data_IF_701520823954
#
_entry.id   IF_701520823954
#
_cell.length_a   1.000
_cell.length_b   1.000
_cell.length_c   1.000
_cell.angle_alpha   90.00
_cell.angle_beta   90.00
_cell.angle_gamma   90.00
#
_symmetry.space_group_name_H-M   'P 1'
#
loop_
_entity.id
_entity.type
_entity.pdbx_description
1 polymer ?
#
# COMPACT_ATOMS: atom_id res chain seq x y z
N UNK A 1 -23.50 -19.68 10.39
CA UNK A 1 -22.03 -18.66 10.87
C UNK A 1 -21.21 -19.50 11.94
N UNK A 2 -20.27 -19.72 11.95
CA UNK A 2 -19.79 -20.13 12.18
C UNK A 2 -17.81 -20.35 13.03
N UNK A 3 -17.18 -20.78 12.82
CA UNK A 3 -16.10 -20.51 12.76
C UNK A 3 -14.96 -19.56 11.89
N UNK A 4 -15.58 -19.99 10.34
CA UNK A 4 -15.30 -19.24 9.02
C UNK A 4 -15.51 -18.03 9.14
N UNK A 5 -16.28 -17.54 9.51
CA UNK A 5 -16.84 -16.18 9.90
C UNK A 5 -16.16 -15.26 10.80
N UNK A 6 -15.66 -16.50 12.12
CA UNK A 6 -14.41 -15.55 13.32
C UNK A 6 -13.27 -15.34 12.71
N UNK A 7 -12.69 -16.60 12.36
CA UNK A 7 -11.46 -16.69 10.71
C UNK A 7 -11.01 -15.32 9.97
N UNK A 8 -12.36 -15.16 9.33
CA UNK A 8 -12.32 -14.27 8.61
C UNK A 8 -12.44 -12.39 9.06
N UNK A 9 -12.92 -12.37 10.17
CA UNK A 9 -12.92 -11.08 10.98
C UNK A 9 -11.58 -11.22 11.45
N UNK A 10 -11.18 -11.76 12.04
CA UNK A 10 -9.58 -12.04 12.73
C UNK A 10 -8.66 -11.68 11.44
N UNK A 11 -8.98 -12.14 10.39
CA UNK A 11 -8.08 -11.75 9.36
C UNK A 11 -8.05 -10.10 8.98
N UNK A 12 -9.16 -9.57 8.79
CA UNK A 12 -9.78 -8.21 8.78
C UNK A 12 -9.16 -7.52 9.53
N UNK A 13 -9.16 -8.17 11.03
CA UNK A 13 -8.60 -7.20 12.06
C UNK A 13 -7.19 -6.85 12.31
N UNK A 14 -6.04 -8.08 11.72
CA UNK A 14 -4.84 -8.17 11.18
C UNK A 14 -4.21 -7.21 10.34
N UNK A 15 -4.63 -7.46 9.13
CA UNK A 15 -4.76 -6.75 7.61
C UNK A 15 -4.78 -5.67 7.96
N UNK A 16 -6.03 -4.86 8.79
CA UNK A 16 -6.77 -3.71 9.00
C UNK A 16 -7.26 -3.22 7.39
N UNK A 17 -8.50 -2.10 7.85
CA UNK A 17 -9.53 -1.55 7.00
C UNK A 17 -8.26 -0.98 5.55
N UNK A 18 -7.39 -0.29 6.29
CA UNK A 18 -6.82 0.28 4.69
C UNK A 18 -6.09 -0.52 3.87
N UNK A 19 -5.50 -1.69 4.15
CA UNK A 19 -4.82 -2.85 3.76
C UNK A 19 -6.01 -3.53 2.88
N UNK A 20 -6.87 -4.08 3.28
CA UNK A 20 -7.92 -4.45 2.40
C UNK A 20 -8.61 -3.49 1.82
N UNK A 21 -8.25 -2.08 1.43
CA UNK A 21 -8.98 -1.45 0.77
C UNK A 21 -8.28 -1.75 -0.17
N UNK A 22 -6.81 -1.33 -0.07
CA UNK A 22 -6.05 -1.25 -1.39
C UNK A 22 -5.70 -2.54 -2.07
N UNK A 23 -5.65 -4.23 -1.35
CA UNK A 23 -5.95 -4.69 -1.83
C UNK A 23 -6.81 -5.25 -2.76
N UNK A 24 -8.58 -4.76 -2.37
CA UNK A 24 -9.30 -4.93 -3.23
C UNK A 24 -9.75 -4.33 -4.50
N UNK A 25 -9.25 -2.94 -4.13
CA UNK A 25 -8.72 -1.77 -5.15
C UNK A 25 -7.62 -2.59 -6.60
N UNK A 26 -6.56 -2.90 -5.90
CA UNK A 26 -5.30 -3.97 -6.73
C UNK A 26 -5.68 -5.13 -7.27
N UNK A 27 -6.60 -5.31 -6.87
CA UNK A 27 -7.09 -7.10 -7.72
C UNK A 27 -7.91 -6.94 -8.76
N UNK A 28 -9.12 -5.47 -8.74
CA UNK A 28 -9.56 -5.32 -10.02
C UNK A 28 -8.82 -4.75 -11.14
N UNK A 29 -7.99 -4.34 -10.40
CA UNK A 29 -7.09 -3.76 -11.64
C UNK A 29 -5.87 -4.31 -11.98
N UNK A 30 -5.73 -5.56 -11.54
CA UNK A 30 -5.10 -6.95 -12.05
C UNK A 30 -3.66 -7.04 -11.21
N UNK A 31 -3.62 -5.75 -10.12
CA UNK A 31 -1.99 -5.91 -9.70
C UNK A 31 -2.00 -7.07 -8.07
N UNK A 32 -1.17 -7.58 -8.14
CA UNK A 32 -1.08 -8.84 -7.15
C UNK A 32 0.58 -8.43 -6.55
N UNK A 33 -0.67 -7.70 -5.68
CA UNK A 33 0.14 -7.58 -4.15
C UNK A 33 1.21 -8.64 -3.17
N UNK A 34 2.14 -8.57 -2.97
CA UNK A 34 2.80 -9.66 -1.83
C UNK A 34 3.20 -9.40 -1.01
N UNK A 35 2.96 -9.43 -0.39
CA UNK A 35 3.58 -8.61 1.69
C UNK A 35 5.16 -9.02 1.16
N UNK A 36 5.97 -8.04 1.25
CA UNK A 36 7.04 -8.30 2.16
C UNK A 36 7.67 -8.29 3.76
N UNK A 37 8.23 -9.56 3.49
CA UNK A 37 8.32 -10.35 4.95
C UNK A 37 9.67 -9.92 5.43
N UNK A 38 10.14 -9.41 6.71
CA UNK A 38 11.21 -9.32 7.22
C UNK A 38 12.11 -10.56 7.36
N UNK A 39 13.20 -10.72 7.20
CA UNK A 39 14.50 -11.74 6.74
C UNK A 39 15.21 -11.36 7.71
N UNK A 40 16.47 -12.62 8.47
CA UNK A 40 17.33 -11.92 9.18
C UNK A 40 18.18 -11.21 8.99
N UNK A 41 18.77 -10.78 7.60
CA UNK A 41 19.42 -9.60 6.67
C UNK A 41 18.74 -8.20 6.50
N UNK A 42 17.01 -8.38 7.00
CA UNK A 42 16.54 -6.60 6.75
C UNK A 42 15.88 -6.41 7.91
N UNK A 43 16.12 -5.24 7.96
CA UNK A 43 15.21 -4.35 9.48
C UNK A 43 14.10 -4.50 9.17
N UNK A 44 13.57 -3.79 9.97
CA UNK A 44 12.08 -3.48 10.04
C UNK A 44 11.98 -2.42 8.93
N UNK A 45 10.75 -2.28 8.62
CA UNK A 45 10.77 -0.86 7.43
C UNK A 45 10.06 0.08 8.77
N UNK A 46 11.20 0.91 8.83
CA UNK A 46 10.38 2.03 9.54
C UNK A 46 10.72 3.14 8.69
N UNK A 47 9.55 4.71 9.17
CA UNK A 47 9.79 5.76 8.92
C UNK A 47 9.01 7.18 9.65
N UNK A 48 8.63 7.82 9.05
CA UNK A 48 8.35 9.02 9.64
C UNK A 48 6.63 8.95 8.71
N UNK A 49 5.91 8.92 10.22
CA UNK A 49 4.51 9.60 9.66
C UNK A 49 3.98 11.08 9.29
N UNK A 50 3.31 11.16 9.09
CA UNK A 50 2.77 12.92 8.48
C UNK A 50 3.18 13.65 9.87
N UNK A 51 3.09 13.09 11.05
CA UNK A 51 3.33 14.13 12.77
C UNK A 51 5.33 14.34 12.58
N UNK A 52 6.40 13.21 11.51
CA UNK A 52 7.15 13.35 11.94
C UNK A 52 7.45 12.11 12.88
N UNK A 53 6.93 11.41 13.48
CA UNK A 53 6.83 10.13 14.77
C UNK A 53 7.11 9.05 13.69
N UNK A 54 8.29 8.34 14.00
CA UNK A 54 8.99 7.45 13.75
C UNK A 54 7.92 6.09 14.03
N UNK A 55 7.47 5.21 12.62
CA UNK A 55 6.66 4.36 12.85
C UNK A 55 6.97 2.77 11.79
N UNK A 56 6.28 1.82 12.40
CA UNK A 56 6.97 0.57 11.44
C UNK A 56 5.75 0.25 10.31
N UNK A 57 6.46 0.07 9.41
CA UNK A 57 5.15 -0.03 7.75
C UNK A 57 5.53 -1.56 7.63
N UNK A 58 4.45 -2.02 6.77
CA UNK A 58 4.65 -3.04 6.23
C UNK A 58 4.26 -3.43 4.69
N UNK A 59 4.83 -3.21 4.08
CA UNK A 59 4.53 -3.47 2.53
C UNK A 59 4.82 -4.93 1.85
N UNK A 60 4.00 -4.25 0.95
CA UNK A 60 3.66 -5.01 -0.43
C UNK A 60 3.98 -4.72 -1.72
N UNK A 61 4.50 -5.80 -2.42
CA UNK A 61 4.86 -5.39 -3.70
C UNK A 61 4.42 -6.60 -4.94
N UNK A 62 4.01 -5.65 -6.05
CA UNK A 62 3.98 -6.60 -7.01
C UNK A 62 5.36 -6.22 -7.97
N UNK A 63 6.11 -7.33 -8.66
CA UNK A 63 7.81 -7.25 -9.04
C UNK A 63 7.08 -7.82 -10.75
N UNK A 64 6.07 -7.78 -11.16
CA UNK A 64 6.06 -8.11 -12.33
C UNK A 64 4.23 -7.86 -12.65
N UNK A 65 4.45 -6.62 -12.74
CA UNK A 65 2.95 -5.91 -13.28
C UNK A 65 2.61 -6.14 -14.87
N UNK A 66 1.64 -6.03 -15.46
CA UNK A 66 1.29 -5.97 -16.66
C UNK A 66 2.05 -4.91 -17.54
N UNK A 67 1.72 -3.77 -16.85
CA UNK A 67 1.77 -1.85 -17.28
C UNK A 67 1.76 -1.85 -15.93
N UNK A 68 3.01 -1.33 -15.46
CA UNK A 68 3.02 -0.72 -14.17
C UNK A 68 2.65 0.57 -14.00
N UNK A 69 2.89 1.39 -14.87
CA UNK A 69 2.39 2.93 -15.08
C UNK A 69 0.72 2.81 -15.46
N UNK A 70 0.34 2.54 -16.25
CA UNK A 70 -1.28 2.72 -16.22
C UNK A 70 -2.06 1.83 -14.74
N UNK A 71 -1.67 0.50 -14.58
CA UNK A 71 -1.60 0.18 -13.50
C UNK A 71 -1.36 1.18 -12.10
N UNK A 72 -0.59 1.54 -11.63
CA UNK A 72 -0.27 2.20 -10.38
C UNK A 72 -0.93 3.51 -10.57
N UNK A 73 -1.25 4.35 -11.50
CA UNK A 73 -2.42 5.49 -11.71
C UNK A 73 -3.65 5.03 -11.38
N UNK A 74 -3.75 3.78 -12.53
CA UNK A 74 -5.40 3.17 -11.92
C UNK A 74 -5.34 3.24 -10.20
N UNK A 75 -4.37 2.52 -9.58
CA UNK A 75 -4.81 2.45 -8.19
C UNK A 75 -4.61 3.64 -7.45
N UNK A 76 -3.81 4.47 -7.85
CA UNK A 76 -3.84 5.65 -7.14
C UNK A 76 -5.05 6.31 -7.30
N UNK A 77 -5.82 6.58 -9.07
CA UNK A 77 -7.37 7.40 -9.19
C UNK A 77 -8.15 6.54 -8.39
N UNK A 78 -8.25 4.77 -7.98
CA UNK A 78 -9.27 4.50 -7.42
C UNK A 78 -9.00 5.20 -5.62
N UNK A 79 -7.95 4.99 -5.08
CA UNK A 79 -7.85 5.47 -4.19
C UNK A 79 -8.22 6.45 -3.93
N UNK A 80 -7.49 7.53 -4.59
CA UNK A 80 -8.18 9.04 -3.94
C UNK A 80 -9.76 9.50 -3.81
N UNK A 81 -10.68 8.35 -4.44
CA UNK A 81 -11.82 8.74 -4.35
C UNK A 81 -12.56 8.36 -2.58
N UNK A 82 -11.61 7.48 -1.92
CA UNK A 82 -11.63 6.81 -1.05
C UNK A 82 -10.70 7.73 0.21
N UNK A 83 -9.61 7.77 -0.69
CA UNK A 83 -8.53 8.51 0.81
C UNK A 83 -8.21 10.21 0.52
N UNK A 84 -7.64 10.64 1.04
CA UNK A 84 -7.02 12.07 1.13
C UNK A 84 -5.64 12.13 0.14
N UNK A 85 -5.45 12.11 -0.76
CA UNK A 85 -4.25 12.53 -1.30
C UNK A 85 -3.50 13.41 -0.85
N UNK A 86 -2.23 13.30 -0.21
CA UNK A 86 -1.30 14.32 0.10
C UNK A 86 -0.37 14.96 -1.02
N UNK A 87 -0.38 14.14 -1.83
CA UNK A 87 0.96 14.11 -2.44
C UNK A 87 0.72 13.56 -3.68
N UNK A 88 1.40 13.42 -4.96
CA UNK A 88 1.58 12.66 -6.00
C UNK A 88 2.21 13.64 -7.10
N UNK A 89 3.61 12.92 -6.89
CA UNK A 89 4.93 12.70 -7.81
C UNK A 89 4.54 12.22 -8.87
N UNK A 90 5.49 12.49 -10.27
CA UNK A 90 5.30 12.06 -11.79
C UNK A 90 6.38 11.71 -12.12
N UNK A 91 7.45 11.14 -12.55
CA UNK A 91 8.49 11.09 -13.22
C UNK A 91 8.46 10.33 -14.78
N UNK A 92 9.97 10.46 -14.75
CA UNK A 92 9.95 9.70 -16.51
C UNK A 92 9.59 7.79 -16.60
N UNK A 93 10.18 7.39 -14.97
CA UNK A 93 10.21 5.99 -14.51
C UNK A 93 8.49 5.56 -13.71
N UNK A 94 8.42 6.28 -13.50
CA UNK A 94 6.84 6.16 -12.92
C UNK A 94 6.20 7.31 -11.92
N UNK A 95 5.79 6.81 -10.67
CA UNK A 95 5.17 7.63 -9.30
C UNK A 95 4.91 7.30 -8.47
N UNK A 96 4.67 8.39 -7.45
CA UNK A 96 4.28 7.79 -5.99
C UNK A 96 3.94 8.96 -5.75
N UNK A 97 2.34 7.92 -4.66
CA UNK A 97 1.25 9.19 -4.11
C UNK A 97 0.75 8.80 -2.82
N UNK A 98 1.09 9.92 -1.78
CA UNK A 98 0.91 9.77 -0.12
C UNK A 98 -0.69 9.89 0.07
N UNK A 99 -0.82 9.26 0.51
CA UNK A 99 -2.22 9.14 0.82
C UNK A 99 -2.70 9.08 3.01
N UNK A 100 -3.90 9.79 3.24
CA UNK A 100 -3.96 9.86 4.57
C UNK A 100 -5.60 9.29 4.48
N UNK A 101 -6.48 9.11 5.65
CA UNK A 101 -8.00 8.50 5.42
C UNK A 101 -8.51 10.09 5.70
N UNK A 102 -9.88 9.68 5.67
CA UNK A 102 -10.65 11.58 5.69
C UNK A 102 -10.62 11.79 6.81
N UNK A 103 -10.52 11.37 8.22
CA UNK A 103 -10.44 12.04 9.44
C UNK A 103 -9.17 13.10 9.36
N UNK A 104 -8.11 12.51 8.42
CA UNK A 104 -6.86 13.50 8.82
C UNK A 104 -5.97 12.86 9.90
N UNK A 105 -5.90 11.83 9.95
CA UNK A 105 -5.44 11.25 11.11
C UNK A 105 -4.28 10.99 10.43
N UNK A 106 -2.98 11.66 10.77
CA UNK A 106 -1.22 10.85 9.86
C UNK A 106 -1.12 9.70 10.86
N UNK A 107 -1.56 9.34 11.57
CA UNK A 107 -1.27 7.80 11.54
C UNK A 107 -1.63 6.60 10.71
N UNK A 108 -2.67 7.16 9.68
CA UNK A 108 -2.76 6.45 8.96
C UNK A 108 -2.45 6.22 7.07
N UNK A 109 -1.06 7.24 7.56
CA UNK A 109 -0.29 7.79 6.17
C UNK A 109 -0.06 6.32 5.65
N UNK A 110 -0.40 6.09 4.32
CA UNK A 110 0.26 4.99 3.46
C UNK A 110 0.49 5.60 1.96
N UNK A 111 1.39 5.03 1.04
CA UNK A 111 2.36 5.17 -0.02
C UNK A 111 1.93 4.54 -0.93
N UNK A 112 1.76 4.77 -2.42
CA UNK A 112 1.51 4.28 -3.25
C UNK A 112 2.71 4.43 -3.92
N UNK A 113 3.70 3.38 -4.81
CA UNK A 113 4.54 3.45 -5.68
C UNK A 113 4.52 2.65 -6.93
N UNK A 114 4.64 3.42 -8.10
CA UNK A 114 5.21 2.32 -9.15
C UNK A 114 5.82 2.87 -10.09
N UNK A 115 7.32 2.02 -10.18
CA UNK A 115 8.20 2.53 -11.25
C UNK A 115 9.31 1.55 -11.83
N UNK A 116 9.72 1.58 -12.60
CA UNK A 116 10.33 0.80 -13.47
C UNK A 116 12.04 0.88 -12.54
N UNK A 117 12.72 0.32 -11.77
CA UNK A 117 13.85 0.01 -11.33
C UNK A 117 15.08 -0.84 -12.06
N UNK A 118 16.28 -0.83 -11.61
CA UNK A 118 17.37 -1.88 -12.58
C UNK A 118 16.53 -3.24 -12.29
N UNK A 119 16.23 -3.34 -11.49
CA UNK A 119 15.39 -4.85 -11.33
C UNK A 119 13.97 -5.25 -12.00
N UNK A 120 13.40 -4.18 -12.76
CA UNK A 120 12.55 -4.45 -13.44
C UNK A 120 11.20 -3.45 -13.15
N UNK A 121 10.19 -3.75 -13.58
CA UNK A 121 8.86 -2.85 -13.26
C UNK A 121 8.43 -3.58 -12.22
N UNK A 122 7.98 -2.04 -11.05
CA UNK A 122 7.01 -2.50 -9.87
C UNK A 122 6.19 -1.52 -9.65
N UNK A 123 4.82 -2.37 -9.07
CA UNK A 123 4.07 -1.30 -7.92
C UNK A 123 3.97 -2.07 -6.47
N UNK A 124 4.26 -1.17 -5.80
CA UNK A 124 4.37 -0.79 -3.91
C UNK A 124 2.85 -0.24 -3.32
N UNK A 125 2.78 -0.67 -2.18
CA UNK A 125 2.01 -0.64 -1.41
C UNK A 125 2.80 -0.47 0.33
N UNK A 126 2.70 0.97 1.20
CA UNK A 126 3.55 0.84 2.30
C UNK A 126 2.51 1.19 2.98
N UNK A 127 1.89 0.56 4.58
CA UNK A 127 1.13 1.27 4.84
C UNK A 127 1.78 0.71 6.27
N UNK A 128 1.00 1.92 7.43
CA UNK A 128 1.67 1.59 9.01
C UNK A 128 0.91 0.60 9.45
N UNK A 129 1.97 -0.45 10.30
CA UNK A 129 1.78 -1.39 10.68
C UNK A 129 0.16 -1.99 10.88
N UNK A 130 -0.37 -2.63 10.72
CA UNK A 130 -2.27 -3.27 11.14
C UNK A 130 -3.24 -2.17 10.53
N UNK A 131 -2.65 -1.60 9.80
CA UNK A 131 -3.47 -0.89 9.09
C UNK A 131 -4.61 -1.73 7.96
#
# INVERSE_FOLDING_TARGET
MGVNQVIKLKDLLTEGKITSDVDRAAKKIGIKFKKKVKTKFTNDFTGPNEKGENVKYDSWMDYNPKNYESQGRALVDALSSKYIRLKHNTYASGGSAVFINRKKDPKTKFTISYARSMSGPYISYEGVKGQ
#
